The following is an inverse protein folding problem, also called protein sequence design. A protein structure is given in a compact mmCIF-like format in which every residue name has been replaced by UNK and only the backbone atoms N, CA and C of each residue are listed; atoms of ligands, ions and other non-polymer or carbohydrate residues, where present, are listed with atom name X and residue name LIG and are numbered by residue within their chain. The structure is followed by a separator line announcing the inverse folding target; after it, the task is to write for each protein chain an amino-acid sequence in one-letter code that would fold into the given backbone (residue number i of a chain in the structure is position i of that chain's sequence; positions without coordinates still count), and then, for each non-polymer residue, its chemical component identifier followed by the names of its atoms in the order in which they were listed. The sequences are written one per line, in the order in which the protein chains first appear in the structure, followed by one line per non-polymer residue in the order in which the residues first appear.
data_IF_613909808772
#
_entry.id   IF_613909808772
#
_cell.length_a   1.000
_cell.length_b   1.000
_cell.length_c   1.000
_cell.angle_alpha   90.00
_cell.angle_beta   90.00
_cell.angle_gamma   90.00
#
_symmetry.space_group_name_H-M   'P 1'
#
loop_
_entity.id
_entity.type
_entity.pdbx_description
1 polymer ?
#
# COMPACT_ATOMS: atom_id res chain seq x y z
N UNK A 1 -27.14 -1.99 -23.46
CA UNK A 1 -25.88 -0.76 -22.92
C UNK A 1 -24.95 -1.17 -23.65
N UNK A 2 -24.18 -0.58 -24.44
CA UNK A 2 -23.25 -0.70 -25.05
C UNK A 2 -21.95 -0.93 -24.16
N UNK A 3 -21.38 -2.07 -24.71
CA UNK A 3 -20.06 -2.42 -23.98
C UNK A 3 -19.01 -1.63 -24.65
N UNK A 4 -18.49 -0.82 -23.66
CA UNK A 4 -17.40 0.07 -23.97
C UNK A 4 -16.16 -0.92 -23.75
N UNK A 5 -15.53 -1.18 -25.17
CA UNK A 5 -14.31 -1.89 -25.19
C UNK A 5 -13.17 -1.45 -24.05
N UNK A 6 -13.15 -2.67 -23.09
CA UNK A 6 -12.09 -2.18 -21.95
C UNK A 6 -11.06 -1.72 -22.30
N UNK A 7 -10.49 -0.40 -22.27
CA UNK A 7 -9.12 -0.35 -23.19
C UNK A 7 -7.75 -0.96 -22.46
N UNK A 8 -6.81 -2.15 -23.30
CA UNK A 8 -5.98 -2.46 -22.42
C UNK A 8 -5.77 -2.00 -21.50
N UNK A 9 -5.69 -2.37 -20.49
CA UNK A 9 -5.11 -1.39 -18.61
C UNK A 9 -3.76 -1.56 -18.77
N UNK A 10 -3.45 -2.78 -19.50
CA UNK A 10 -1.79 -2.88 -19.70
C UNK A 10 -1.48 -1.64 -20.73
N UNK A 11 -1.63 -1.40 -21.38
CA UNK A 11 -0.95 -0.27 -22.63
C UNK A 11 -1.27 0.90 -21.91
N UNK A 12 -2.27 1.27 -21.29
CA UNK A 12 -2.97 2.37 -20.89
C UNK A 12 -1.80 2.92 -19.42
N UNK A 13 -1.47 1.58 -18.72
CA UNK A 13 -0.98 1.88 -17.40
C UNK A 13 0.48 1.99 -18.09
N UNK A 14 1.47 1.41 -19.28
CA UNK A 14 2.45 1.11 -19.33
C UNK A 14 3.12 2.64 -19.84
N UNK A 15 2.12 3.20 -20.58
CA UNK A 15 1.98 4.79 -21.04
C UNK A 15 2.68 5.92 -19.92
N UNK A 16 2.10 5.41 -18.69
CA UNK A 16 2.66 6.33 -17.60
C UNK A 16 3.90 5.92 -17.38
N UNK A 17 5.08 5.18 -17.78
CA UNK A 17 6.40 4.39 -17.16
C UNK A 17 7.06 5.50 -16.95
N UNK A 18 7.54 6.53 -17.96
CA UNK A 18 8.48 7.63 -17.79
C UNK A 18 8.10 8.33 -16.88
N UNK A 19 6.14 8.85 -16.54
CA UNK A 19 5.88 9.53 -15.44
C UNK A 19 6.14 8.94 -14.28
N UNK A 20 5.78 7.45 -14.47
CA UNK A 20 6.33 7.02 -12.81
C UNK A 20 7.92 6.94 -12.52
N UNK A 21 8.73 7.07 -13.64
CA UNK A 21 9.76 6.89 -13.12
C UNK A 21 10.59 7.79 -12.49
N UNK A 22 9.90 9.09 -13.54
CA UNK A 22 10.58 10.26 -13.18
C UNK A 22 10.13 11.10 -11.53
N UNK A 23 9.07 10.18 -11.52
CA UNK A 23 8.22 10.94 -9.92
C UNK A 23 9.32 9.83 -8.81
N UNK A 24 9.67 8.60 -8.77
CA UNK A 24 10.62 7.82 -8.55
C UNK A 24 11.96 8.75 -7.85
N UNK A 25 12.30 8.99 -9.33
CA UNK A 25 14.09 9.65 -9.43
C UNK A 25 13.67 11.06 -8.38
N UNK A 26 12.66 11.98 -8.80
CA UNK A 26 12.30 13.17 -7.83
C UNK A 26 12.57 12.96 -6.57
N UNK A 27 11.95 11.72 -6.18
CA UNK A 27 11.80 12.03 -4.50
C UNK A 27 12.80 11.47 -3.73
N UNK A 28 13.80 10.47 -4.62
CA UNK A 28 14.93 9.74 -4.67
C UNK A 28 14.25 8.37 -3.85
N UNK A 29 13.23 7.45 -4.40
CA UNK A 29 13.01 6.41 -4.68
C UNK A 29 13.84 5.24 -4.90
N UNK A 30 14.31 4.47 -3.87
CA UNK A 30 15.51 3.54 -4.21
C UNK A 30 15.02 2.28 -4.87
N UNK A 31 13.90 2.13 -4.65
CA UNK A 31 12.93 0.78 -5.44
C UNK A 31 11.25 0.91 -5.30
N UNK A 32 10.97 0.45 -6.24
CA UNK A 32 9.40 0.55 -6.26
C UNK A 32 8.75 -0.72 -7.05
N UNK A 33 7.82 -1.26 -5.87
CA UNK A 33 6.94 -2.54 -7.28
C UNK A 33 5.80 -1.89 -7.22
N UNK A 34 5.26 -1.61 -8.15
CA UNK A 34 3.91 -1.81 -8.49
C UNK A 34 3.08 -2.95 -9.31
N UNK A 35 1.89 -3.20 -8.75
CA UNK A 35 0.74 -4.32 -9.66
C UNK A 35 -0.46 -3.96 -9.82
N UNK A 36 -1.22 -4.13 -10.71
CA UNK A 36 -2.54 -3.29 -11.14
C UNK A 36 -3.14 -4.57 -11.25
N UNK A 37 -4.37 -4.72 -10.62
CA UNK A 37 -5.08 -6.21 -11.21
C UNK A 37 -6.32 -5.14 -11.76
N UNK A 38 -7.21 -6.61 -12.32
CA UNK A 38 -8.71 -6.03 -13.08
C UNK A 38 -9.30 -7.26 -12.93
N UNK A 39 -10.55 -7.38 -12.59
CA UNK A 39 -11.10 -8.73 -12.48
C UNK A 39 -10.54 -9.58 -11.44
N UNK A 40 -9.98 -9.96 -10.94
CA UNK A 40 -8.88 -10.49 -9.94
C UNK A 40 -7.76 -11.53 -10.60
N UNK A 41 -7.51 -10.41 -11.93
CA UNK A 41 -6.08 -11.26 -12.22
C UNK A 41 -5.34 -9.82 -12.87
N UNK A 42 -3.55 -9.69 -12.47
CA UNK A 42 -2.77 -9.14 -12.59
C UNK A 42 -2.48 -8.79 -14.16
N UNK A 43 -2.66 -7.54 -14.61
CA UNK A 43 -2.98 -6.55 -15.64
C UNK A 43 -1.92 -5.92 -16.17
N UNK A 44 -0.94 -5.69 -15.18
CA UNK A 44 -0.02 -4.94 -15.43
C UNK A 44 1.13 -5.06 -14.00
N UNK A 45 2.17 -5.37 -14.16
CA UNK A 45 3.33 -5.05 -13.07
C UNK A 45 4.40 -4.74 -13.47
N UNK A 46 5.11 -3.77 -12.60
CA UNK A 46 6.38 -2.74 -12.93
C UNK A 46 7.55 -2.92 -11.60
N UNK A 47 8.52 -2.66 -11.90
CA UNK A 47 9.39 -2.81 -10.61
C UNK A 47 10.74 -1.72 -11.13
N UNK A 48 10.80 -0.75 -10.16
CA UNK A 48 11.38 0.21 -10.29
C UNK A 48 12.66 -0.04 -9.80
N UNK A 49 13.81 0.34 -10.06
CA UNK A 49 15.37 0.78 -9.07
C UNK A 49 15.47 -0.81 -8.56
N UNK A 50 16.32 -0.83 -7.16
CA UNK A 50 17.10 -1.86 -6.87
C UNK A 50 16.15 -2.63 -5.50
N UNK A 51 16.67 -3.39 -5.13
CA UNK A 51 16.55 -4.46 -3.47
C UNK A 51 17.71 -3.69 -2.96
N UNK A 52 18.81 -4.19 -3.42
CA UNK A 52 20.02 -4.00 -3.25
C UNK A 52 20.88 -3.66 -3.88
N UNK A 53 21.41 -2.15 -3.14
CA UNK A 53 22.20 -0.90 -4.29
C UNK A 53 23.42 -1.50 -4.25
N UNK A 54 24.05 -2.46 -3.19
CA UNK A 54 25.58 -2.72 -3.04
C UNK A 54 25.57 -3.61 -3.92
N UNK A 55 24.82 -4.73 -4.22
CA UNK A 55 24.65 -5.97 -4.72
C UNK A 55 24.37 -5.91 -5.84
N UNK A 56 23.64 -4.69 -6.43
CA UNK A 56 22.89 -3.93 -7.71
C UNK A 56 21.93 -5.25 -8.21
N UNK A 57 21.21 -5.79 -6.88
CA UNK A 57 20.09 -6.95 -7.17
C UNK A 57 18.42 -5.90 -7.15
N UNK A 58 17.86 -6.29 -8.66
CA UNK A 58 16.65 -5.98 -9.52
C UNK A 58 15.75 -6.31 -8.48
N UNK A 59 14.51 -6.13 -8.55
CA UNK A 59 12.91 -5.99 -7.82
C UNK A 59 12.23 -7.15 -8.92
N UNK A 60 11.38 -7.70 -8.04
CA UNK A 60 10.84 -9.02 -8.51
C UNK A 60 9.33 -9.02 -7.95
N UNK A 61 8.34 -9.15 -8.35
CA UNK A 61 7.47 -9.55 -8.16
C UNK A 61 7.14 -10.61 -6.70
N UNK A 62 7.81 -11.18 -6.62
CA UNK A 62 8.26 -11.85 -5.19
C UNK A 62 9.33 -11.62 -4.22
N UNK A 63 9.38 -10.13 -4.51
CA UNK A 63 10.64 -9.47 -3.49
C UNK A 63 9.68 -8.94 -2.25
N UNK A 64 10.23 -9.41 -0.82
CA UNK A 64 9.52 -9.03 -0.17
C UNK A 64 9.60 -7.96 0.70
N UNK A 65 8.89 -7.00 1.04
CA UNK A 65 8.85 -5.82 1.64
C UNK A 65 8.06 -5.89 3.52
N UNK A 66 8.03 -4.92 3.86
CA UNK A 66 7.74 -4.66 5.33
C UNK A 66 6.18 -4.09 5.53
N UNK A 67 4.87 -4.49 4.95
CA UNK A 67 3.91 -3.60 4.39
C UNK A 67 3.51 -2.99 5.15
N UNK A 68 4.01 -2.70 6.34
CA UNK A 68 4.04 -1.38 7.46
C UNK A 68 2.65 -2.21 8.33
N UNK A 69 1.97 -0.73 7.96
CA UNK A 69 0.25 -0.71 8.47
C UNK A 69 -0.89 -1.46 7.64
N UNK A 70 -0.49 -1.65 6.58
CA UNK A 70 -1.25 -2.70 5.88
C UNK A 70 -1.48 -3.65 6.10
N UNK A 71 -0.67 -4.45 7.11
CA UNK A 71 -0.77 -5.20 8.03
C UNK A 71 -2.11 -4.92 9.01
N UNK A 72 -2.66 -4.06 9.34
CA UNK A 72 -3.97 -3.91 9.95
C UNK A 72 -5.38 -4.45 8.61
N UNK A 73 -4.87 -4.26 7.81
CA UNK A 73 -6.09 -4.67 6.92
C UNK A 73 -6.42 -6.32 7.21
N UNK A 74 -5.13 -6.83 7.18
CA UNK A 74 -5.03 -8.45 7.54
C UNK A 74 -5.78 -8.58 8.67
N UNK A 75 -6.72 -7.62 9.77
CA UNK A 75 -6.84 -7.54 10.64
C UNK A 75 -7.80 -6.76 10.71
N UNK A 76 -8.60 -6.68 11.98
CA UNK A 76 -10.32 -5.56 11.88
C UNK A 76 -9.77 -4.20 12.52
N UNK A 77 -9.99 -3.11 11.61
CA UNK A 77 -9.57 -1.80 11.59
C UNK A 77 -10.15 -1.49 13.05
N UNK A 78 -8.62 -1.37 13.87
CA UNK A 78 -8.60 -0.30 15.33
C UNK A 78 -7.16 0.40 15.40
N UNK A 79 -7.36 1.20 16.68
CA UNK A 79 -5.89 1.63 16.55
C UNK A 79 -4.55 0.90 17.32
N UNK A 80 -3.10 1.34 16.93
CA UNK A 80 -1.90 0.86 17.16
C UNK A 80 -1.72 -0.24 18.49
N UNK A 81 -2.21 0.45 19.05
CA UNK A 81 -2.31 -0.66 20.93
C UNK A 81 -3.29 -1.31 20.78
N UNK A 82 -4.30 -1.02 20.73
CA UNK A 82 -5.66 -1.66 20.68
C UNK A 82 -5.78 -3.15 19.78
N UNK A 83 -4.70 -3.30 18.63
CA UNK A 83 -4.57 -4.34 17.79
C UNK A 83 -3.39 -5.74 19.10
N UNK A 84 -2.75 -4.80 19.48
CA UNK A 84 -1.98 -6.39 19.88
C UNK A 84 -2.94 -6.71 21.47
N UNK A 85 -3.79 -6.33 21.51
CA UNK A 85 -4.52 -6.84 22.57
C UNK A 85 -5.70 -8.00 22.10
N UNK A 86 -5.98 -7.25 21.05
CA UNK A 86 -7.03 -8.41 20.09
C UNK A 86 -6.07 -9.59 19.31
N UNK A 87 -5.07 -9.28 19.75
CA UNK A 87 -4.01 -10.28 19.16
C UNK A 87 -4.14 -11.14 19.61
N UNK A 88 -3.48 -10.56 21.33
CA UNK A 88 -3.38 -11.53 22.20
C UNK A 88 -4.36 -12.18 22.96
N UNK A 89 -5.44 -12.02 22.77
CA UNK A 89 -6.89 -12.35 22.38
C UNK A 89 -7.48 -13.72 21.72
N UNK A 90 -6.88 -13.62 19.98
CA UNK A 90 -7.01 -14.39 19.38
C UNK A 90 -5.64 -15.48 19.83
N UNK A 91 -4.44 -15.04 20.32
CA UNK A 91 -3.54 -15.97 20.34
C UNK A 91 -3.95 -17.13 21.72
N UNK A 92 -4.67 -16.57 22.72
CA UNK A 92 -5.25 -17.73 23.90
C UNK A 92 -6.22 -17.97 23.61
N UNK A 93 -6.93 -17.31 22.35
CA UNK A 93 -8.19 -18.37 22.46
C UNK A 93 -8.01 -19.64 21.26
N UNK A 94 -6.95 -19.62 20.39
CA UNK A 94 -6.37 -20.22 19.33
C UNK A 94 -5.02 -20.97 19.89
N UNK A 95 -4.69 -20.76 21.17
CA UNK A 95 -3.36 -21.67 21.58
C UNK A 95 -1.98 -21.66 20.61
N UNK A 96 -1.87 -20.79 19.79
CA UNK A 96 -1.04 -20.91 19.08
C UNK A 96 -0.64 -19.30 18.81
N UNK A 97 0.83 -19.21 17.79
CA UNK A 97 1.00 -17.38 17.96
C UNK A 97 0.18 -16.74 17.01
N UNK A 98 0.60 -16.15 16.95
CA UNK A 98 -0.54 -14.88 15.79
C UNK A 98 -0.15 -14.85 14.15
N UNK A 99 1.28 -15.55 14.42
CA UNK A 99 1.90 -15.81 12.91
C UNK A 99 0.93 -17.16 12.44
N UNK A 100 1.61 -18.20 12.96
CA UNK A 100 0.40 -19.56 12.50
C UNK A 100 -0.75 -19.57 12.74
N UNK A 101 -1.73 -18.56 13.50
CA UNK A 101 -3.14 -18.32 13.48
C UNK A 101 -3.28 -17.60 11.67
N UNK A 102 -2.47 -16.54 11.37
CA UNK A 102 -2.82 -16.07 9.89
C UNK A 102 -2.19 -16.97 8.85
N UNK A 103 -1.44 -17.73 9.13
CA UNK A 103 -0.80 -18.59 8.00
C UNK A 103 -2.04 -20.22 7.64
N UNK A 104 -2.33 -20.45 9.13
CA UNK A 104 -3.48 -21.38 9.03
C UNK A 104 -4.54 -21.19 8.08
N UNK A 105 -5.20 -19.48 8.55
CA UNK A 105 -6.26 -19.06 8.41
C UNK A 105 -6.55 -18.43 7.14
N UNK A 106 -5.44 -17.74 6.57
CA UNK A 106 -5.51 -16.42 5.07
C UNK A 106 -4.43 -17.02 4.55
N UNK A 107 -3.27 -16.98 5.15
CA UNK A 107 -2.18 -17.06 3.95
C UNK A 107 -2.21 -18.34 3.22
N UNK A 108 -1.89 -19.92 3.73
CA UNK A 108 -1.83 -20.94 3.20
C UNK A 108 -3.40 -21.47 2.22
N UNK A 109 -4.83 -21.03 2.47
CA UNK A 109 -5.35 -21.01 1.15
C UNK A 109 -5.01 -19.96 0.69
N UNK A 110 -5.09 -18.87 0.85
CA UNK A 110 -4.55 -18.47 -0.40
C UNK A 110 -3.53 -18.50 -1.28
N UNK A 111 -2.64 -19.17 -0.80
CA UNK A 111 -1.31 -19.93 -1.64
C UNK A 111 -0.35 -18.85 -1.09
N UNK A 112 -0.42 -17.54 -0.35
CA UNK A 112 0.24 -16.39 0.21
C UNK A 112 1.83 -17.31 0.73
N UNK A 113 2.77 -17.72 0.50
CA UNK A 113 4.17 -18.51 0.49
C UNK A 113 5.29 -17.69 0.93
N UNK A 114 5.15 -16.53 0.52
CA UNK A 114 5.76 -15.12 1.16
C UNK A 114 5.83 -14.24 1.95
N UNK A 115 4.69 -14.29 2.54
CA UNK A 115 4.01 -13.51 4.14
C UNK A 115 4.09 -14.45 5.02
N UNK A 116 4.83 -13.29 6.07
CA UNK A 116 5.59 -13.55 7.27
C UNK A 116 5.61 -12.50 8.13
N UNK A 117 5.40 -12.84 9.68
CA UNK A 117 5.89 -11.84 9.89
C UNK A 117 7.38 -11.71 10.81
N UNK A 118 7.80 -12.97 10.67
CA UNK A 118 9.07 -12.87 10.58
C UNK A 118 10.03 -12.65 9.52
N UNK A 119 11.88 -12.61 9.74
CA UNK A 119 12.52 -12.73 8.40
C UNK A 119 12.57 -14.18 8.05
N UNK A 120 11.78 -14.62 7.21
CA UNK A 120 11.80 -15.78 6.43
C UNK A 120 13.42 -16.38 6.88
N UNK A 121 13.53 -17.43 7.25
CA UNK A 121 15.01 -18.57 7.13
C UNK A 121 15.54 -18.43 5.51
N UNK A 122 16.56 -17.82 5.21
CA UNK A 122 16.81 -18.19 4.09
C UNK A 122 16.12 -17.47 2.90
N UNK A 123 15.66 -16.46 3.10
CA UNK A 123 14.58 -15.34 2.43
C UNK A 123 16.06 -14.16 1.41
N UNK A 124 16.24 -14.95 0.51
CA UNK A 124 17.12 -14.27 -0.41
C UNK A 124 16.31 -13.14 -1.24
N UNK A 125 15.94 -13.11 -1.16
CA UNK A 125 14.76 -11.72 -2.11
C UNK A 125 14.14 -10.92 -1.31
N UNK A 126 14.96 -10.61 0.13
CA UNK A 126 14.39 -9.76 0.63
C UNK A 126 14.52 -7.59 0.57
N UNK A 127 14.43 -7.29 0.26
CA UNK A 127 14.74 -5.57 -0.01
C UNK A 127 15.62 -5.43 1.56
N UNK A 128 16.24 -4.44 1.35
CA UNK A 128 17.22 -3.54 2.01
C UNK A 128 16.44 -1.84 2.09
N UNK A 129 16.80 -1.76 3.23
CA UNK A 129 15.23 -0.68 4.14
C UNK A 129 16.56 0.85 3.56
N UNK A 130 16.16 1.97 3.03
CA UNK A 130 16.62 3.05 2.21
C UNK A 130 16.04 4.37 2.80
N UNK A 131 16.45 5.57 2.91
CA UNK A 131 16.52 6.83 3.31
C UNK A 131 17.06 7.75 1.88
N UNK A 132 15.97 8.22 1.63
CA UNK A 132 16.90 9.64 0.45
C UNK A 132 17.15 10.84 1.38
N UNK A 133 18.45 10.91 0.92
CA UNK A 133 19.02 12.57 1.53
C UNK A 133 18.61 13.46 1.07
N UNK A 134 18.87 14.90 1.58
CA UNK A 134 18.63 16.24 0.83
C UNK A 134 18.56 16.06 -0.47
N UNK A 135 19.51 15.55 -0.92
CA UNK A 135 20.14 15.71 -2.33
C UNK A 135 18.98 14.17 -3.17
N UNK A 136 18.24 13.62 -2.81
CA UNK A 136 17.63 12.49 -3.31
C UNK A 136 18.53 11.57 -3.35
N UNK A 137 19.05 10.97 -2.90
CA UNK A 137 20.59 10.13 -3.26
C UNK A 137 20.21 9.25 -1.74
N UNK A 138 20.36 8.11 -2.28
CA UNK A 138 19.65 6.59 -1.12
C UNK A 138 21.17 6.45 0.04
N UNK A 139 20.45 6.22 1.00
CA UNK A 139 21.41 6.10 1.95
C UNK A 139 20.78 4.47 2.64
N UNK A 140 21.62 3.58 2.66
CA UNK A 140 20.99 2.30 3.59
C UNK A 140 20.94 2.21 5.06
N UNK A 141 19.95 2.32 5.43
CA UNK A 141 19.41 2.35 6.68
C UNK A 141 19.33 0.71 7.88
N UNK A 142 19.21 0.61 9.06
CA UNK A 142 18.83 -1.00 9.52
C UNK A 142 17.65 -1.13 9.01
N UNK A 143 17.25 -2.32 9.00
CA UNK A 143 15.85 -3.15 9.24
C UNK A 143 15.34 -2.74 10.32
N UNK A 144 13.79 -2.63 10.27
CA UNK A 144 13.02 -2.45 11.47
C UNK A 144 13.35 -3.48 12.60
N UNK A 145 13.64 -3.28 13.73
CA UNK A 145 13.61 -4.55 14.95
C UNK A 145 11.84 -4.86 15.05
N UNK A 146 11.41 -5.52 14.33
CA UNK A 146 9.91 -5.96 14.51
C UNK A 146 9.47 -7.37 14.12
N UNK A 147 8.96 -8.01 15.03
CA UNK A 147 8.31 -9.20 14.66
C UNK A 147 7.03 -9.80 15.60
N UNK A 148 6.49 -10.80 15.32
CA UNK A 148 5.51 -11.31 16.11
C UNK A 148 5.58 -11.06 17.84
N UNK A 149 6.88 -11.33 18.26
CA UNK A 149 6.78 -11.01 19.75
C UNK A 149 7.30 -9.39 20.06
N UNK A 150 7.47 -8.97 19.20
CA UNK A 150 7.23 -6.86 19.90
C UNK A 150 5.86 -6.60 20.28
N UNK A 151 5.77 -5.80 20.79
CA UNK A 151 4.18 -4.87 20.82
C UNK A 151 4.14 -4.45 20.19
N UNK A 152 4.67 -4.24 19.46
CA UNK A 152 4.67 -3.50 17.81
C UNK A 152 4.31 -4.15 16.57
N UNK A 153 4.28 -5.78 16.57
CA UNK A 153 4.23 -6.49 15.90
C UNK A 153 3.09 -6.59 15.60
N UNK A 154 1.59 -6.55 16.00
CA UNK A 154 0.71 -6.94 15.62
C UNK A 154 0.27 -5.41 14.52
N UNK A 155 0.84 -4.46 14.72
CA UNK A 155 0.64 -3.37 13.73
C UNK A 155 1.17 -3.22 12.37
N UNK A 156 2.91 -3.94 12.57
CA UNK A 156 4.11 -3.35 11.48
C UNK A 156 4.93 -5.13 11.42
N UNK A 157 4.65 -6.21 11.60
CA UNK A 157 5.55 -6.74 11.40
C UNK A 157 5.61 -7.96 10.09
N UNK A 158 4.24 -7.77 9.71
CA UNK A 158 4.04 -8.54 8.42
C UNK A 158 4.92 -7.75 7.42
N UNK A 159 5.58 -9.23 6.09
CA UNK A 159 6.56 -8.34 5.21
C UNK A 159 5.53 -9.53 4.43
N UNK A 160 5.59 -9.28 2.94
CA UNK A 160 4.82 -9.69 1.73
C UNK A 160 5.82 -9.33 0.33
N UNK A 161 5.20 -9.71 -0.35
CA UNK A 161 5.01 -9.52 -1.99
C UNK A 161 4.13 -9.09 -3.12
N UNK A 162 4.08 -8.31 -4.12
CA UNK A 162 2.40 -8.08 -5.04
C UNK A 162 2.33 -8.97 -5.43
N UNK A 163 2.81 -10.50 -5.59
CA UNK A 163 2.78 -11.35 -5.53
C UNK A 163 1.63 -12.14 -4.80
N UNK A 164 1.79 -12.16 -3.53
CA UNK A 164 0.94 -12.83 -2.50
C UNK A 164 -0.23 -11.71 -2.19
N UNK A 165 0.19 -10.15 -2.23
CA UNK A 165 -0.81 -9.58 -1.67
C UNK A 165 -1.41 -9.53 -2.74
N UNK A 166 -1.21 -9.62 -3.98
CA UNK A 166 -2.22 -9.51 -5.74
C UNK A 166 -3.32 -10.86 -5.44
N UNK A 167 -3.27 -11.79 -4.79
CA UNK A 167 -3.78 -12.95 -3.95
C UNK A 167 -5.02 -12.75 -3.15
N UNK A 168 -4.13 -11.76 -2.09
CA UNK A 168 -5.05 -11.46 -1.16
C UNK A 168 -6.14 -10.48 -1.17
N UNK A 169 -5.68 -9.83 -1.89
CA UNK A 169 -7.12 -8.52 -2.04
C UNK A 169 -8.17 -8.60 -3.58
N UNK A 170 -7.67 -9.63 -4.24
CA UNK A 170 -8.22 -10.47 -5.32
C UNK A 170 -9.16 -11.21 -4.59
N UNK A 171 -9.21 -11.61 -3.68
CA UNK A 171 -9.83 -12.61 -3.22
C UNK A 171 -10.70 -11.60 -2.10
N UNK A 172 -10.57 -10.71 -1.35
CA UNK A 172 -10.97 -9.57 -0.66
C UNK A 172 -11.53 -9.20 -0.99
N UNK A 173 -11.40 -8.45 -2.24
CA UNK A 173 -12.37 -7.78 -3.54
C UNK A 173 -13.43 -8.70 -3.78
N UNK A 174 -13.61 -10.05 -4.52
CA UNK A 174 -14.14 -10.40 -4.93
C UNK A 174 -15.05 -10.67 -3.88
N UNK A 175 -14.61 -11.24 -2.45
CA UNK A 175 -15.24 -11.60 -0.92
C UNK A 175 -16.01 -10.65 -0.60
N UNK A 176 -15.66 -9.21 -0.70
CA UNK A 176 -16.55 -7.93 -0.20
C UNK A 176 -17.51 -7.65 -1.24
N UNK A 177 -17.27 -7.77 -2.39
CA UNK A 177 -18.36 -7.94 -3.60
C UNK A 177 -19.86 -8.79 -3.53
N UNK A 178 -19.19 -10.14 -2.97
CA UNK A 178 -20.54 -11.13 -2.71
C UNK A 178 -20.83 -11.03 -1.79
N UNK A 179 -20.16 -10.68 -0.94
CA UNK A 179 -21.19 -10.80 0.87
C UNK A 179 -21.81 -9.38 1.06
N UNK A 180 -21.93 -8.28 0.19
CA UNK A 180 -22.28 -6.66 0.02
C UNK A 180 -23.36 -7.06 -0.82
N UNK A 181 -23.38 -7.93 -2.03
CA UNK A 181 -24.40 -8.04 -2.88
C UNK A 181 -25.16 -8.58 -2.44
N UNK A 182 -24.91 -10.26 -1.89
CA UNK A 182 -25.89 -10.87 -1.87
C UNK A 182 -26.32 -10.52 -0.31
N UNK A 183 -25.69 -9.97 0.81
CA UNK A 183 -26.53 -9.62 1.80
C UNK A 183 -25.82 -11.19 2.78
N UNK A 184 -24.95 -11.71 2.57
CA UNK A 184 -24.19 -13.14 3.14
C UNK A 184 -22.88 -12.76 4.23
N UNK A 185 -22.85 -13.40 4.96
CA UNK A 185 -21.64 -13.29 6.28
C UNK A 185 -20.57 -13.72 5.63
N UNK A 186 -20.55 -14.99 4.66
CA UNK A 186 -19.34 -15.69 4.26
C UNK A 186 -19.59 -15.50 2.37
N UNK A 187 -18.38 -16.08 2.15
CA UNK A 187 -18.39 -16.54 0.50
C UNK A 187 -17.17 -17.76 0.47
N UNK A 188 -18.27 -18.68 -0.67
CA UNK A 188 -17.65 -20.48 -0.64
C UNK A 188 -16.20 -19.66 -1.45
N UNK A 189 -15.19 -20.55 -0.65
CA UNK A 189 -13.77 -20.48 -0.81
C UNK A 189 -12.87 -19.58 -0.73
N UNK A 190 -13.63 -18.66 0.26
CA UNK A 190 -13.07 -17.30 0.79
C UNK A 190 -12.76 -17.89 2.51
N UNK A 191 -11.76 -17.52 2.60
CA UNK A 191 -11.77 -17.47 4.17
C UNK A 191 -11.75 -16.05 5.12
N UNK A 192 -12.30 -15.10 4.20
CA UNK A 192 -13.07 -13.96 4.91
C UNK A 192 -14.35 -14.37 5.14
N UNK A 193 -14.63 -13.63 6.14
CA UNK A 193 -16.07 -13.97 7.23
C UNK A 193 -16.57 -12.40 7.77
N UNK A 194 -17.93 -12.45 7.71
CA UNK A 194 -18.57 -11.04 8.09
C UNK A 194 -17.96 -9.77 7.33
N UNK A 195 -17.20 -9.35 6.31
CA UNK A 195 -16.89 -8.11 5.56
C UNK A 195 -17.95 -7.01 5.76
N UNK A 196 -19.10 -7.77 6.06
CA UNK A 196 -20.23 -6.40 5.86
C UNK A 196 -20.12 -5.62 7.50
N UNK A 197 -20.08 -6.35 8.37
CA UNK A 197 -20.07 -5.67 9.30
C UNK A 197 -18.30 -5.70 9.73
N UNK A 198 -17.08 -6.29 10.15
CA UNK A 198 -16.04 -5.31 9.33
C UNK A 198 -15.39 -4.53 9.07
N UNK A 199 -15.67 -3.95 7.86
CA UNK A 199 -16.11 -2.43 7.16
C UNK A 199 -16.91 -1.83 7.25
N UNK A 200 -17.70 -2.05 8.40
CA UNK A 200 -18.41 -1.07 8.95
C UNK A 200 -18.19 0.53 9.34
N UNK A 201 -18.12 1.88 9.69
CA UNK A 201 -17.70 2.02 10.34
C UNK A 201 -18.16 2.01 11.81
N UNK A 202 -17.01 2.05 12.85
CA UNK A 202 -17.62 1.40 13.90
C UNK A 202 -16.88 2.92 14.36
N UNK A 203 -16.34 3.92 14.57
CA UNK A 203 -15.99 5.05 15.06
C UNK A 203 -16.26 6.16 13.70
N UNK A 204 -16.34 7.65 14.14
CA UNK A 204 -16.63 8.97 13.71
C UNK A 204 -15.53 9.57 14.09
N UNK A 205 -14.10 10.28 13.02
CA UNK A 205 -13.39 10.76 13.49
C UNK A 205 -13.91 12.25 12.38
N UNK A 206 -13.73 13.13 12.95
CA UNK A 206 -13.46 14.83 11.85
C UNK A 206 -12.33 14.38 11.06
N UNK A 207 -12.86 14.73 9.73
CA UNK A 207 -11.66 14.53 8.46
C UNK A 207 -11.69 15.87 8.21
N UNK A 208 -10.48 16.52 8.25
CA UNK A 208 -9.61 17.67 7.54
C UNK A 208 -10.03 17.90 6.37
N UNK A 209 -9.92 16.83 5.52
CA UNK A 209 -10.51 16.59 3.90
C UNK A 209 -10.54 15.10 4.15
N UNK A 210 -11.50 14.67 3.37
CA UNK A 210 -11.49 13.48 2.43
C UNK A 210 -10.47 13.20 1.26
N UNK A 211 -9.68 13.95 1.20
CA UNK A 211 -8.47 14.02 -0.26
C UNK A 211 -7.37 13.81 1.02
N UNK A 212 -7.22 14.12 2.14
CA UNK A 212 -5.61 14.35 2.67
C UNK A 212 -5.09 12.29 3.10
N UNK A 213 -5.06 11.62 2.14
CA UNK A 213 -4.86 10.65 1.50
C UNK A 213 -2.57 10.55 1.99
N UNK A 214 -2.26 9.51 1.92
CA UNK A 214 -0.73 9.11 2.13
C UNK A 214 0.19 10.79 3.26
N UNK A 215 1.19 10.61 3.20
CA UNK A 215 1.87 11.73 3.60
C UNK A 215 2.17 12.93 2.21
N UNK A 216 1.65 12.72 1.55
CA UNK A 216 1.76 13.78 0.75
C UNK A 216 1.17 15.00 0.71
N UNK A 217 -0.21 14.56 0.91
CA UNK A 217 -0.68 15.98 1.59
C UNK A 217 -0.28 17.49 2.23
N UNK A 218 0.57 16.87 3.09
CA UNK A 218 1.67 17.58 4.11
C UNK A 218 3.00 18.26 3.03
N UNK A 219 2.92 17.78 2.23
CA UNK A 219 3.66 18.03 1.47
C UNK A 219 3.66 19.38 0.18
N UNK A 220 2.09 19.26 -0.37
CA UNK A 220 1.39 20.55 -1.26
C UNK A 220 0.18 20.82 -0.44
N UNK A 221 0.06 22.42 -1.11
CA UNK A 221 -1.29 23.18 -0.49
C UNK A 221 -2.47 22.56 -0.53
N UNK A 222 -2.25 21.82 -1.33
CA UNK A 222 -4.18 21.33 -1.78
C UNK A 222 -4.28 20.00 -2.23
N UNK A 223 -4.63 18.28 -1.58
CA UNK A 223 -4.71 17.77 -2.67
C UNK A 223 -5.94 17.73 -3.79
N UNK A 224 -5.30 16.93 -4.80
CA UNK A 224 -6.32 16.93 -6.21
C UNK A 224 -7.35 15.86 -6.38
N UNK A 225 -7.93 17.04 -7.52
CA UNK A 225 -9.36 16.05 -8.18
C UNK A 225 -8.94 14.91 -9.03
N UNK A 226 -8.26 13.48 -8.49
CA UNK A 226 -8.21 12.34 -9.07
C UNK A 226 -9.58 12.00 -9.86
N UNK A 227 -9.41 12.08 -11.10
CA UNK A 227 -10.50 11.98 -12.14
C UNK A 227 -11.56 12.68 -12.33
N UNK A 228 -11.11 14.11 -12.54
CA UNK A 228 -11.84 14.72 -13.02
C UNK A 228 -12.78 14.83 -14.39
N UNK A 229 -14.24 15.07 -14.02
CA UNK A 229 -15.19 14.96 -15.07
C UNK A 229 -15.38 14.23 -15.66
N UNK A 230 -14.99 12.21 -14.88
CA UNK A 230 -15.56 11.38 -14.90
C UNK A 230 -16.70 10.80 -13.86
N UNK A 231 -17.15 10.10 -14.02
CA UNK A 231 -18.11 9.59 -13.06
C UNK A 231 -17.63 9.07 -12.03
N UNK A 232 -18.20 9.79 -10.82
CA UNK A 232 -17.38 9.49 -9.37
C UNK A 232 -17.91 7.76 -9.11
N UNK A 233 -16.40 7.13 -8.69
CA UNK A 233 -16.46 6.05 -8.25
C UNK A 233 -16.02 6.03 -6.87
N UNK A 234 -16.26 4.92 -6.03
CA UNK A 234 -15.53 4.60 -4.71
C UNK A 234 -14.22 3.90 -4.60
N UNK A 235 -13.61 4.63 -3.78
CA UNK A 235 -11.98 4.35 -3.80
C UNK A 235 -11.62 3.72 -2.43
N UNK A 236 -11.37 3.11 -1.87
CA UNK A 236 -10.73 2.68 -0.70
C UNK A 236 -9.55 2.42 -0.91
N UNK A 237 -8.61 3.06 -0.06
CA UNK A 237 -7.34 3.65 0.35
C UNK A 237 -7.06 3.04 1.52
N UNK A 238 -5.71 1.68 1.54
CA UNK A 238 -4.82 1.76 2.78
C UNK A 238 -3.22 2.04 2.70
N UNK A 239 -2.67 3.11 3.26
CA UNK A 239 -1.38 3.16 3.59
C UNK A 239 -0.67 2.39 4.47
N UNK A 240 0.58 2.45 4.65
CA UNK A 240 1.80 2.11 5.61
C UNK A 240 2.87 2.77 5.32
N UNK A 241 3.59 3.22 6.27
CA UNK A 241 5.09 3.96 6.48
C UNK A 241 5.86 3.55 7.93
N UNK A 242 6.73 2.68 7.90
CA UNK A 242 7.87 2.12 8.46
C UNK A 242 9.14 2.83 8.35
N UNK A 243 10.14 3.23 8.84
CA UNK A 243 11.31 3.03 8.79
C UNK A 243 12.02 2.47 7.52
N UNK A 244 12.17 3.00 6.01
CA UNK A 244 12.88 2.42 5.12
C UNK A 244 11.49 1.96 4.19
N UNK A 245 10.54 1.98 4.53
CA UNK A 245 9.40 1.51 3.44
C UNK A 245 7.85 2.28 3.95
N UNK A 246 7.78 2.07 2.45
CA UNK A 246 5.93 2.59 2.71
C UNK A 246 5.01 1.67 1.72
N UNK A 247 4.09 1.56 1.58
CA UNK A 247 3.21 0.84 0.81
C UNK A 247 1.85 1.32 1.18
N UNK A 248 1.10 0.85 0.03
CA UNK A 248 -0.30 1.98 -0.38
C UNK A 248 -1.29 0.42 -1.34
N UNK A 249 -2.45 0.47 -0.98
CA UNK A 249 -3.25 0.01 -1.50
C UNK A 249 -4.42 0.22 -1.92
N UNK A 250 -5.01 0.52 -3.15
CA UNK A 250 -6.03 0.97 -3.73
C UNK A 250 -7.10 0.24 -4.15
N UNK A 251 -8.21 -0.19 -3.91
CA UNK A 251 -9.26 -0.55 -3.92
C UNK A 251 -10.67 0.19 -4.67
N UNK A 252 -11.03 -0.49 -5.81
CA UNK A 252 -12.05 0.18 -6.56
C UNK A 252 -13.07 -0.96 -7.12
N UNK A 253 -14.17 -1.23 -6.07
CA UNK A 253 -14.94 -2.01 -6.07
C UNK A 253 -15.88 -2.01 -7.44
N UNK A 254 -15.97 -1.18 -7.77
CA UNK A 254 -17.17 -1.26 -9.14
C UNK A 254 -16.48 -1.45 -10.38
N UNK A 255 -15.46 -1.09 -10.79
CA UNK A 255 -14.43 -1.59 -11.32
C UNK A 255 -13.55 -2.78 -11.72
N UNK A 256 -13.97 -3.51 -10.34
CA UNK A 256 -13.49 -4.49 -9.75
C UNK A 256 -11.26 -4.47 -9.85
N UNK A 257 -10.91 -2.86 -9.70
CA UNK A 257 -9.70 -3.06 -9.92
C UNK A 257 -8.99 -2.48 -8.53
N UNK A 258 -7.66 -3.00 -8.56
CA UNK A 258 -6.79 -3.29 -7.23
C UNK A 258 -5.46 -2.42 -7.62
N UNK A 259 -4.80 -1.54 -7.12
CA UNK A 259 -3.46 -1.23 -7.30
C UNK A 259 -2.95 -1.18 -5.90
N UNK A 260 -1.93 -1.97 -6.02
CA UNK A 260 -0.70 -2.12 -4.68
C UNK A 260 0.91 -1.21 -5.26
N UNK A 261 1.17 -0.97 -4.51
CA UNK A 261 2.52 -0.24 -4.22
C UNK A 261 3.65 -0.24 -3.20
N UNK A 262 4.63 -0.95 -3.28
CA UNK A 262 5.67 -0.74 -2.25
C UNK A 262 6.97 -0.63 -2.77
N UNK A 263 7.18 0.18 -1.75
CA UNK A 263 9.01 0.84 -2.18
C UNK A 263 9.37 0.78 -0.47
N UNK A 264 10.82 0.09 -0.82
CA UNK A 264 12.16 0.28 0.07
C UNK A 264 13.10 1.21 0.25
N UNK A 265 12.22 2.53 0.64
CA UNK A 265 12.54 3.63 0.90
C UNK A 265 11.87 4.61 1.57
N UNK A 266 11.91 5.38 2.57
CA UNK A 266 11.45 6.58 3.22
C UNK A 266 11.86 7.65 2.23
N UNK A 267 11.43 8.22 1.30
CA UNK A 267 11.88 9.17 0.33
C UNK A 267 11.31 10.96 1.17
N UNK A 268 11.43 11.68 -0.37
CA UNK A 268 10.88 13.20 -0.11
C UNK A 268 9.78 12.87 -0.84
N UNK A 269 9.04 12.16 -0.11
CA UNK A 269 7.34 12.26 -0.65
C UNK A 269 7.18 10.83 -0.29
N UNK A 270 5.68 10.57 -1.03
CA UNK A 270 5.33 9.03 -1.60
C UNK A 270 5.04 8.25 -2.79
N UNK A 271 5.65 8.00 -3.34
CA UNK A 271 5.99 7.21 -4.62
C UNK A 271 4.54 6.33 -4.48
N UNK A 272 4.04 5.70 -3.51
CA UNK A 272 3.09 4.68 -3.25
C UNK A 272 2.00 5.18 -3.75
N UNK A 273 1.97 6.42 -3.36
CA UNK A 273 0.53 7.52 -3.29
C UNK A 273 0.37 8.31 -4.66
N UNK A 274 1.49 8.81 -5.05
CA UNK A 274 1.71 9.24 -6.70
C UNK A 274 1.58 8.33 -7.71
N UNK A 275 1.82 7.51 -7.71
CA UNK A 275 1.79 6.27 -8.83
C UNK A 275 0.39 5.98 -8.51
N UNK A 276 -0.02 5.51 -7.84
CA UNK A 276 -1.48 4.55 -7.81
C UNK A 276 -2.75 6.01 -8.33
N UNK A 277 -2.35 6.93 -7.44
CA UNK A 277 -3.06 8.24 -8.29
C UNK A 277 -2.94 9.07 -9.61
N UNK A 278 -1.84 8.04 -9.89
CA UNK A 278 -1.98 8.53 -11.42
C UNK A 278 -2.67 7.34 -12.63
N UNK A 279 -2.35 6.40 -12.43
CA UNK A 279 -3.02 5.14 -12.36
C UNK A 279 -4.65 5.00 -12.91
N UNK A 280 -4.67 6.07 -11.12
CA UNK A 280 -6.51 6.18 -11.74
C UNK A 280 -7.66 7.26 -11.92
N UNK A 281 -6.17 8.20 -12.24
CA UNK A 281 -6.38 9.22 -13.22
C UNK A 281 -6.72 8.50 -14.58
N UNK A 282 -5.83 8.18 -15.13
CA UNK A 282 -5.75 7.67 -16.19
C UNK A 282 -7.11 6.75 -16.55
N UNK A 283 -6.74 5.42 -15.90
CA UNK A 283 -7.86 4.75 -15.79
C UNK A 283 -9.55 5.20 -15.92
N UNK A 284 -9.66 6.17 -15.13
CA UNK A 284 -10.97 6.70 -15.05
C UNK A 284 -11.50 7.53 -16.34
N UNK A 285 -10.57 7.78 -17.61
CA UNK A 285 -11.19 8.68 -18.78
C UNK A 285 -11.30 10.03 -18.04
N UNK A 286 -10.66 10.34 -17.05
CA UNK A 286 -10.35 11.73 -16.93
C UNK A 286 -10.48 12.84 -18.23
N UNK A 287 -11.16 13.74 -17.80
CA UNK A 287 -10.74 14.61 -19.06
C UNK A 287 -10.14 16.19 -18.68
N UNK A 288 -9.98 15.73 -17.37
CA UNK A 288 -9.13 17.05 -16.85
C UNK A 288 -7.68 16.30 -16.57
N UNK A 289 -6.25 17.73 -16.59
CA UNK A 289 -5.26 17.13 -17.02
C UNK A 289 -4.35 17.40 -15.38
N UNK A 290 -3.79 16.54 -14.69
CA UNK A 290 -2.82 16.56 -13.62
C UNK A 290 -1.46 16.59 -14.13
N UNK A 291 -0.55 17.45 -13.26
CA UNK A 291 0.99 17.24 -13.48
C UNK A 291 1.63 16.61 -12.66
N UNK A 292 1.29 15.40 -12.32
CA UNK A 292 1.85 14.71 -11.13
C UNK A 292 3.83 14.55 -10.95
N UNK A 293 4.43 14.98 -12.32
CA UNK A 293 5.62 15.05 -12.33
C UNK A 293 6.11 16.93 -11.38
N UNK A 294 5.37 17.76 -11.98
CA UNK A 294 5.48 19.24 -10.65
C UNK A 294 4.87 18.85 -9.73
N UNK A 295 4.06 17.95 -8.96
CA UNK A 295 3.71 17.31 -7.69
C UNK A 295 4.60 17.15 -7.27
N UNK A 296 5.39 16.12 -7.77
CA UNK A 296 6.36 14.95 -7.18
C UNK A 296 7.25 15.97 -7.11
N UNK A 297 8.08 16.52 -7.69
CA UNK A 297 8.77 17.92 -7.80
C UNK A 297 8.47 18.74 -6.33
N UNK A 298 7.75 19.36 -6.57
CA UNK A 298 7.46 20.31 -5.38
C UNK A 298 7.30 19.70 -4.48
N UNK A 299 6.39 18.54 -4.19
CA UNK A 299 6.55 17.80 -2.73
C UNK A 299 7.86 17.34 -2.29
N UNK A 300 8.91 17.18 -2.89
CA UNK A 300 10.26 16.54 -2.69
C UNK A 300 11.15 17.79 -2.46
N UNK A 301 10.89 19.18 -2.71
CA UNK A 301 11.30 20.32 -2.04
C UNK A 301 10.90 20.56 -0.97
N UNK A 302 9.37 20.44 -0.28
CA UNK A 302 9.23 20.69 0.44
C UNK A 302 9.07 19.75 1.50
N UNK A 303 9.48 18.84 1.33
CA UNK A 303 9.95 18.07 2.27
C UNK A 303 11.28 18.37 3.08
N UNK A 304 12.16 18.71 2.58
CA UNK A 304 13.73 19.11 2.80
C UNK A 304 13.29 20.19 4.04
N UNK A 305 12.49 20.79 4.03
CA UNK A 305 12.05 22.07 5.24
C UNK A 305 10.99 21.65 6.64
N UNK A 306 9.93 20.99 6.05
CA UNK A 306 9.58 20.45 6.80
C UNK A 306 9.72 20.06 7.86
N UNK A 307 10.91 19.25 8.63
CA UNK A 307 10.91 18.78 9.95
C UNK A 307 11.84 20.63 10.28
N UNK A 308 12.48 21.48 9.93
CA UNK A 308 13.00 22.33 10.25
C UNK A 308 11.65 23.37 11.02
N UNK A 309 10.46 23.58 10.09
CA UNK A 309 9.15 24.26 10.25
C UNK A 309 8.63 23.59 11.31
N UNK A 310 8.47 22.34 11.49
CA UNK A 310 7.89 21.87 12.47
C UNK A 310 8.76 21.75 14.03
N UNK A 311 10.32 22.05 14.11
CA UNK A 311 10.88 22.69 15.16
C UNK A 311 10.93 23.94 15.57
N UNK A 312 10.70 24.51 14.65
CA UNK A 312 10.74 26.12 14.72
C UNK A 312 9.50 26.41 15.53
N UNK A 313 8.37 25.63 14.93
CA UNK A 313 6.72 25.79 15.10
C UNK A 313 7.15 25.14 16.80
N UNK A 314 7.46 24.22 17.02
CA UNK A 314 7.21 23.40 18.59
C UNK A 314 8.18 24.33 19.58
N UNK A 315 9.66 25.22 18.70
CA UNK A 315 10.21 25.94 20.24
C UNK A 315 9.18 27.38 20.30
N UNK A 316 8.34 27.99 19.72
CA UNK A 316 7.76 28.83 19.93
C UNK A 316 6.63 28.94 20.63
N UNK A 317 6.22 27.85 20.81
CA UNK A 317 4.89 27.22 21.52
C UNK A 317 5.73 26.88 23.31
#
# INVERSE_FOLDING_TARGET
MPHHSNPNIHDLVTSLEPQMDHVCHAIGATGLSVSVLSGGKEAYAKHFGLRDLEAKEALFGDTTYFIASVTKEMRLQVRLYAYDVVDRVIEMVEQKSLEEVLKERIWEPLGMYRTSMEDLAANTKAVKAYYALKDASPYEVPMPTISHETIMGAGWAVRSCTDDLAKYYSNFMHTVNHQFNNKTTSTPHSPFKQLTTILQPHNHLDLVSLRALSYNYLLISSMLVVGQGAPGQLTLYHGGSIQGFNTAVYLLPAAETIIIAMQNSSVLGDACDWIPQMIIHKLSGSTGSIDFLRLATMAAKAALFLPEEIEDELETR
#
